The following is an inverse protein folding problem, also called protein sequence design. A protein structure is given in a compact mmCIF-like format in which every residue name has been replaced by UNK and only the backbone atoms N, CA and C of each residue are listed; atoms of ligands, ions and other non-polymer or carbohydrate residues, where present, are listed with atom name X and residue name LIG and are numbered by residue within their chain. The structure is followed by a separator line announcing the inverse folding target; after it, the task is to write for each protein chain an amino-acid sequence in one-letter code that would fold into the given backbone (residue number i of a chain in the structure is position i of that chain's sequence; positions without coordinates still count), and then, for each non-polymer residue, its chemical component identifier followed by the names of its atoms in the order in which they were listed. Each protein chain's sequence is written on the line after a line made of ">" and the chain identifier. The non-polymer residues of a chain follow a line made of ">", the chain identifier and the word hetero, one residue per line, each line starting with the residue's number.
data_IF_703516374981
#
_entry.id   IF_703516374981
#
_cell.length_a   1.000
_cell.length_b   1.000
_cell.length_c   1.000
_cell.angle_alpha   90.00
_cell.angle_beta   90.00
_cell.angle_gamma   90.00
#
_symmetry.space_group_name_H-M   'P 1'
#
loop_
_entity.id
_entity.type
_entity.pdbx_description
1 polymer ?
#
# COMPACT_ATOMS: atom_id res chain seq x y z
N UNK A 1 4.19 4.30 21.16
CA UNK A 1 3.74 3.84 19.64
C UNK A 1 3.48 5.09 18.74
N UNK A 2 3.89 5.35 17.94
CA UNK A 2 3.82 6.97 16.87
C UNK A 2 5.05 7.20 16.44
N UNK A 3 5.16 6.88 15.20
CA UNK A 3 6.78 7.17 14.47
C UNK A 3 6.79 8.79 14.24
N UNK A 4 7.61 9.32 14.11
CA UNK A 4 7.96 10.39 13.49
C UNK A 4 7.13 11.26 12.56
N UNK A 5 6.69 9.97 11.73
CA UNK A 5 5.86 10.05 10.56
C UNK A 5 4.40 10.15 11.15
N UNK A 6 3.82 9.20 11.66
CA UNK A 6 2.28 9.10 12.52
C UNK A 6 2.34 9.23 13.88
N UNK A 7 2.07 10.47 14.31
CA UNK A 7 2.50 11.01 15.12
C UNK A 7 0.88 10.96 16.20
N UNK A 8 -0.25 10.26 15.52
CA UNK A 8 -1.65 9.90 15.73
C UNK A 8 -2.34 11.45 15.81
N UNK A 9 -1.55 12.02 14.96
CA UNK A 9 -2.19 13.60 14.95
C UNK A 9 -3.88 13.63 14.48
N UNK A 10 -4.62 14.23 14.92
CA UNK A 10 -6.01 14.37 14.96
C UNK A 10 -5.75 14.93 13.47
N UNK A 11 -5.67 16.38 13.51
CA UNK A 11 -5.40 16.65 11.95
C UNK A 11 -5.17 15.92 10.73
N UNK A 12 -4.28 14.99 10.81
CA UNK A 12 -4.13 13.86 9.50
C UNK A 12 -4.75 13.02 9.71
N UNK A 13 -5.78 12.56 10.87
CA UNK A 13 -6.41 10.89 10.99
C UNK A 13 -8.16 11.43 10.30
N UNK A 14 -8.81 10.59 10.27
CA UNK A 14 -9.98 10.55 9.76
C UNK A 14 -10.85 10.29 11.17
N UNK A 15 -11.94 10.59 11.26
CA UNK A 15 -12.93 10.88 12.20
C UNK A 15 -14.28 10.00 11.66
N UNK A 16 -14.36 8.71 12.34
CA UNK A 16 -15.52 7.70 12.02
C UNK A 16 -17.32 7.70 13.65
N UNK A 17 -17.77 8.37 13.47
CA UNK A 17 -18.85 8.42 14.33
C UNK A 17 -18.45 9.18 15.29
N UNK A 18 -17.82 10.24 14.94
CA UNK A 18 -17.10 11.44 15.89
C UNK A 18 -15.68 11.00 16.45
N UNK A 19 -15.40 8.91 16.53
CA UNK A 19 -13.96 8.37 16.62
C UNK A 19 -12.88 9.03 16.12
N UNK A 20 -11.54 9.41 16.96
CA UNK A 20 -10.95 9.21 16.12
C UNK A 20 -10.11 8.20 15.50
N UNK A 21 -9.67 7.61 13.97
CA UNK A 21 -9.58 6.62 13.69
C UNK A 21 -7.95 6.35 14.11
N UNK A 22 -7.29 4.99 14.95
CA UNK A 22 -5.94 4.97 15.35
C UNK A 22 -4.92 4.65 14.34
N UNK A 23 -4.95 5.24 13.29
CA UNK A 23 -4.14 5.54 12.23
C UNK A 23 -4.19 7.07 11.44
N UNK A 24 -2.93 7.22 11.05
CA UNK A 24 -2.95 8.59 10.24
C UNK A 24 -4.14 8.49 8.58
N UNK A 25 -4.48 9.58 7.97
CA UNK A 25 -5.05 9.33 6.72
C UNK A 25 -4.46 8.07 5.74
N UNK A 26 -3.05 8.55 5.62
CA UNK A 26 -1.82 7.63 4.93
C UNK A 26 -1.85 6.47 5.33
N UNK A 27 -1.72 6.16 6.22
CA UNK A 27 -1.53 4.82 6.52
C UNK A 27 -3.20 3.94 6.46
N UNK A 28 -4.24 4.63 6.80
CA UNK A 28 -5.48 4.10 6.55
C UNK A 28 -5.57 3.77 4.99
N UNK A 29 -5.10 4.54 4.14
CA UNK A 29 -4.97 4.77 2.66
C UNK A 29 -4.49 3.46 1.90
N UNK A 30 -3.50 3.34 2.47
CA UNK A 30 -2.05 1.64 2.77
C UNK A 30 -2.93 0.99 2.81
N UNK A 31 -3.23 0.70 3.53
CA UNK A 31 -4.31 -0.42 4.63
C UNK A 31 -5.42 -1.02 3.90
N UNK A 32 -6.37 -0.35 2.92
CA UNK A 32 -7.23 -0.21 2.22
C UNK A 32 -6.67 -0.27 0.85
N UNK A 33 -6.29 0.25 0.33
CA UNK A 33 -4.89 0.08 -1.02
C UNK A 33 -4.78 -1.50 -1.07
N UNK A 34 -4.45 -2.18 -0.02
CA UNK A 34 -3.71 -3.28 -0.23
C UNK A 34 -4.94 -4.68 0.08
N UNK A 35 -5.97 -4.05 0.87
CA UNK A 35 -6.75 -4.91 0.49
C UNK A 35 -8.11 -4.77 -0.82
N UNK A 36 -7.88 -3.74 -1.66
CA UNK A 36 -8.12 -3.55 -2.83
C UNK A 36 -7.51 -4.26 -3.75
N UNK A 37 -5.88 -3.99 -3.62
CA UNK A 37 -4.70 -4.68 -4.35
C UNK A 37 -5.19 -6.09 -4.36
N UNK A 38 -5.35 -7.01 -3.19
CA UNK A 38 -5.32 -8.14 -3.64
C UNK A 38 -7.00 -8.70 -3.63
N UNK A 39 -7.96 -7.97 -3.56
CA UNK A 39 -9.20 -8.28 -4.24
C UNK A 39 -9.49 -8.19 -5.24
N UNK A 40 -8.37 -6.98 -6.31
CA UNK A 40 -8.66 -7.31 -7.57
C UNK A 40 -7.91 -8.55 -8.18
N UNK A 41 -6.58 -9.27 -7.27
CA UNK A 41 -6.04 -10.05 -7.82
C UNK A 41 -7.13 -11.42 -8.38
N UNK A 42 -8.25 -11.15 -7.32
CA UNK A 42 -9.41 -12.37 -7.44
C UNK A 42 -9.93 -12.62 -9.11
N UNK A 43 -10.11 -11.30 -9.52
CA UNK A 43 -10.83 -11.36 -10.51
C UNK A 43 -9.72 -10.80 -12.11
N UNK A 44 -8.62 -10.48 -11.84
CA UNK A 44 -7.51 -10.84 -12.95
C UNK A 44 -6.29 -10.96 -12.07
N UNK A 45 -5.70 -11.74 -13.04
CA UNK A 45 -4.15 -12.73 -12.71
C UNK A 45 -3.10 -11.37 -13.65
N UNK A 46 -2.65 -11.28 -12.63
CA UNK A 46 -1.04 -10.32 -12.90
C UNK A 46 0.51 -10.54 -12.91
N UNK A 47 0.78 -11.06 -14.47
CA UNK A 47 2.46 -11.53 -13.82
C UNK A 47 3.08 -10.46 -13.55
N UNK A 48 4.01 -11.25 -12.74
CA UNK A 48 5.50 -10.27 -13.05
C UNK A 48 6.38 -10.13 -14.05
N UNK A 49 6.53 -8.65 -13.96
CA UNK A 49 7.63 -8.37 -15.03
C UNK A 49 7.52 -6.98 -15.74
N UNK A 50 8.87 -6.98 -16.00
CA UNK A 50 9.24 -5.22 -15.83
C UNK A 50 8.70 -4.27 -15.71
N UNK A 51 7.37 -4.25 -16.49
CA UNK A 51 6.82 -3.24 -16.63
C UNK A 51 5.88 -2.91 -15.45
N UNK A 52 5.41 -4.00 -14.55
CA UNK A 52 4.76 -4.26 -13.02
C UNK A 52 6.42 -4.11 -12.12
N UNK A 53 7.00 -3.80 -12.52
CA UNK A 53 8.69 -3.62 -11.51
C UNK A 53 8.36 -1.74 -11.56
N UNK A 54 8.05 -1.18 -12.89
CA UNK A 54 8.02 -0.25 -13.22
C UNK A 54 6.84 0.82 -12.33
N UNK A 55 5.99 -0.03 -12.60
CA UNK A 55 4.50 0.56 -12.24
C UNK A 55 4.76 0.50 -10.48
N UNK A 56 5.57 -0.14 -9.75
CA UNK A 56 5.70 -0.08 -8.49
C UNK A 56 6.91 1.09 -7.83
N UNK A 57 8.01 1.10 -8.82
CA UNK A 57 8.46 2.21 -8.83
C UNK A 57 7.85 3.38 -9.05
N UNK A 58 7.26 4.05 -9.78
CA UNK A 58 6.16 4.49 -10.27
C UNK A 58 5.05 5.28 -9.13
N UNK A 59 4.62 4.29 -8.40
CA UNK A 59 3.90 3.89 -6.86
C UNK A 59 4.50 4.96 -5.90
N UNK A 60 5.47 4.58 -6.27
CA UNK A 60 6.31 5.29 -4.56
C UNK A 60 6.71 6.24 -4.51
N UNK A 61 7.09 6.72 -6.01
CA UNK A 61 7.12 8.66 -6.09
C UNK A 61 6.65 9.08 -5.44
N UNK A 62 5.38 9.51 -5.30
CA UNK A 62 4.04 10.16 -5.23
C UNK A 62 3.97 10.35 -3.27
N UNK A 63 4.31 9.25 -3.19
CA UNK A 63 4.20 8.91 -1.57
C UNK A 63 5.20 9.12 -0.99
N UNK A 64 6.36 8.98 -1.48
CA UNK A 64 8.04 9.60 -1.07
C UNK A 64 7.98 11.02 -1.34
N UNK A 65 7.88 11.61 -1.98
CA UNK A 65 7.36 12.87 -2.53
C UNK A 65 6.88 14.01 -0.90
N UNK A 66 5.74 13.36 -0.98
CA UNK A 66 4.71 13.83 -0.18
C UNK A 66 5.24 13.31 1.11
N UNK A 67 5.54 12.41 1.59
CA UNK A 67 5.90 12.63 3.07
C UNK A 67 7.63 12.43 3.54
N UNK A 68 8.42 12.59 2.24
CA UNK A 68 9.70 13.48 2.45
C UNK A 68 9.86 14.33 2.83
N UNK A 69 8.99 15.50 1.78
CA UNK A 69 8.83 17.17 2.13
C UNK A 69 7.77 17.40 3.05
N UNK A 70 7.05 16.62 3.82
CA UNK A 70 6.39 17.21 4.99
C UNK A 70 7.68 16.33 6.00
N UNK A 71 8.07 15.62 6.17
CA UNK A 71 9.01 15.59 6.96
C UNK A 71 10.81 16.98 7.23
N UNK A 72 10.60 16.81 6.20
CA UNK A 72 11.67 17.88 5.93
C UNK A 72 10.88 19.39 6.30
N UNK A 73 9.27 19.25 6.42
CA UNK A 73 8.74 20.90 6.23
C UNK A 73 8.31 21.73 5.32
N UNK A 74 8.99 21.38 4.18
CA UNK A 74 8.91 22.02 3.16
C UNK A 74 7.24 22.70 3.31
N UNK A 75 6.57 21.77 2.92
CA UNK A 75 5.15 21.68 3.29
C UNK A 75 4.22 20.97 4.38
N UNK A 76 2.82 21.56 4.44
CA UNK A 76 1.75 20.42 5.08
C UNK A 76 1.53 19.63 3.81
N UNK A 77 1.08 18.61 4.30
CA UNK A 77 0.26 17.58 3.27
C UNK A 77 -1.28 17.79 3.72
N UNK A 78 -2.40 17.57 2.90
CA UNK A 78 -3.61 17.32 3.24
C UNK A 78 -4.02 15.86 2.91
N UNK A 79 -5.00 15.55 3.98
CA UNK A 79 -5.45 14.54 3.82
C UNK A 79 -5.96 13.59 2.52
N UNK A 80 -6.87 14.67 1.55
CA UNK A 80 -6.78 14.04 0.42
C UNK A 80 -5.33 13.56 -0.41
N UNK A 81 -4.17 14.66 -0.75
CA UNK A 81 -3.24 13.66 -0.87
C UNK A 81 -2.77 12.74 -0.29
N UNK A 82 -2.97 12.43 0.97
CA UNK A 82 -2.52 11.20 2.08
C UNK A 82 -3.09 10.01 1.32
N UNK A 83 -4.50 10.32 1.06
CA UNK A 83 -5.65 9.06 0.92
C UNK A 83 -5.00 8.80 -0.45
N UNK A 84 -4.82 9.67 -1.92
CA UNK A 84 -4.81 9.01 -3.17
C UNK A 84 -3.19 8.65 -3.21
N UNK A 85 -2.27 8.89 -2.38
CA UNK A 85 -0.65 8.60 -2.56
C UNK A 85 -1.04 7.20 -1.84
N UNK A 86 -1.57 7.15 -0.55
CA UNK A 86 -1.73 6.21 0.29
C UNK A 86 -2.28 5.04 -0.44
N UNK A 87 -3.23 5.11 -1.09
CA UNK A 87 -4.33 3.84 -2.04
C UNK A 87 -3.59 3.49 -3.26
N UNK A 88 -2.68 4.30 -3.78
CA UNK A 88 -1.99 3.71 -5.19
C UNK A 88 -1.01 2.89 -4.86
N UNK A 89 0.03 3.12 -3.62
CA UNK A 89 0.93 2.47 -3.31
C UNK A 89 0.72 1.07 -2.66
N UNK A 90 -0.73 1.00 -1.72
CA UNK A 90 -1.39 0.00 -1.41
C UNK A 90 -2.42 -0.82 -2.06
N UNK A 91 -2.70 -0.28 -3.25
CA UNK A 91 -3.13 -0.85 -3.87
C UNK A 91 -1.78 -1.90 -5.14
N UNK A 92 -0.69 -1.22 -5.54
CA UNK A 92 0.21 -1.76 -6.16
C UNK A 92 0.90 -2.54 -5.32
N UNK A 93 0.73 -2.57 -4.06
CA UNK A 93 1.72 -3.32 -2.82
C UNK A 93 0.51 -4.71 -2.75
N UNK A 94 -0.74 -4.56 -2.88
CA UNK A 94 -1.33 -5.57 -2.85
C UNK A 94 -1.75 -6.75 -3.79
N UNK A 95 -1.10 -6.17 -4.79
CA UNK A 95 -1.24 -6.79 -6.70
C UNK A 95 0.31 -7.62 -5.87
N UNK A 96 1.34 -6.83 -5.46
CA UNK A 96 2.37 -7.21 -5.50
C UNK A 96 2.63 -8.87 -4.88
N UNK A 97 1.62 -8.85 -3.41
CA UNK A 97 1.90 -9.31 -2.73
C UNK A 97 1.10 -11.31 -3.08
N UNK A 98 -0.21 -10.44 -3.83
CA UNK A 98 -0.89 -11.73 -4.94
C UNK A 98 -0.27 -12.74 -6.08
N UNK A 99 0.96 -11.66 -6.59
CA UNK A 99 1.57 -12.22 -6.90
C UNK A 99 2.53 -13.38 -6.50
N UNK A 100 3.34 -12.65 -5.19
CA UNK A 100 4.12 -13.38 -4.60
C UNK A 100 3.80 -14.89 -3.95
N UNK A 101 2.12 -14.62 -3.44
CA UNK A 101 1.11 -16.14 -2.76
C UNK A 101 0.87 -16.66 -4.11
N UNK A 102 1.02 -16.21 -5.17
CA UNK A 102 0.66 -17.32 -6.55
C UNK A 102 1.70 -17.73 -7.20
N UNK A 103 2.78 -17.21 -7.16
CA UNK A 103 4.14 -18.14 -7.30
C UNK A 103 4.42 -19.16 -6.17
N UNK A 104 4.52 -18.66 -5.24
CA UNK A 104 4.72 -19.62 -4.16
C UNK A 104 3.72 -20.73 -3.80
N UNK A 105 2.74 -20.65 -4.76
CA UNK A 105 1.70 -21.86 -4.59
C UNK A 105 2.47 -22.90 -5.48
N UNK A 106 2.74 -21.89 -6.91
CA UNK A 106 3.17 -22.98 -7.32
C UNK A 106 4.02 -23.36 -7.55
N UNK A 107 5.50 -22.90 -6.89
CA UNK A 107 6.67 -23.29 -6.21
C UNK A 107 6.48 -24.70 -5.54
N UNK A 108 5.59 -24.65 -4.38
CA UNK A 108 5.39 -25.74 -3.23
C UNK A 108 4.57 -26.79 -4.32
N UNK A 109 3.65 -26.63 -5.24
CA UNK A 109 2.52 -27.78 -5.94
C UNK A 109 3.70 -28.57 -7.07
N UNK A 110 4.56 -27.71 -7.40
CA UNK A 110 5.88 -27.97 -8.19
C UNK A 110 6.56 -29.14 -7.46
N UNK A 111 7.09 -29.27 -6.17
CA UNK A 111 7.68 -29.63 -5.50
C UNK A 111 7.13 -31.25 -4.63
N UNK A 112 5.75 -31.02 -4.58
CA UNK A 112 4.97 -31.80 -4.07
C UNK A 112 4.90 -33.01 -5.30
N UNK A 113 4.61 -33.06 -6.46
CA UNK A 113 4.71 -33.68 -7.63
C UNK A 113 5.86 -34.24 -7.90
N UNK A 114 7.13 -33.79 -7.28
CA UNK A 114 8.30 -34.57 -7.17
C UNK A 114 8.48 -35.93 -6.06
N UNK A 115 7.87 -34.97 -5.02
CA UNK A 115 7.70 -36.48 -3.83
C UNK A 115 6.62 -37.80 -4.21
N UNK A 116 5.78 -37.96 -5.20
CA UNK A 116 5.03 -38.40 -5.51
C UNK A 116 5.71 -39.65 -6.42
#
# INVERSE_FOLDING_TARGET
>A
MGDRLCHQKAERSFFINGNQMPFCARCTAIWLGIAIGLGFMIFYKIELNEKFVLLIILALVPIGLDGTGQLFGFWESNNIIRLITGLLVGFVCGIAIGIIIDESREIYNSRKRKSN
#
